data_IF_075913044904
#
_entry.id   IF_075913044904
#
_cell.length_a   1.000
_cell.length_b   1.000
_cell.length_c   1.000
_cell.angle_alpha   90.00
_cell.angle_beta   90.00
_cell.angle_gamma   90.00
#
_symmetry.space_group_name_H-M   'P 1'
#
loop_
_entity.id
_entity.type
_entity.pdbx_description
1 polymer ?
#
# COMPACT_ATOMS: atom_id res chain seq x y z
N UNK A 1 -27.11 1.47 3.64
CA UNK A 1 -26.18 1.22 2.59
C UNK A 1 -25.70 -0.59 2.15
N UNK A 2 -26.11 -0.91 1.03
CA UNK A 2 -26.38 -2.02 0.84
C UNK A 2 -25.22 -3.16 1.18
N UNK A 3 -25.47 -4.30 1.97
CA UNK A 3 -25.58 -5.23 2.14
C UNK A 3 -24.14 -6.27 1.18
N UNK A 4 -24.35 -5.52 0.05
CA UNK A 4 -24.13 -6.47 -1.01
C UNK A 4 -22.62 -5.30 -1.14
N UNK A 5 -22.09 -4.43 -0.89
CA UNK A 5 -21.13 -3.50 -0.43
C UNK A 5 -20.61 -4.05 0.66
N UNK A 6 -20.85 -4.31 2.03
CA UNK A 6 -20.19 -5.09 2.78
C UNK A 6 -19.83 -6.33 2.50
N UNK A 7 -20.56 -7.33 1.78
CA UNK A 7 -20.49 -8.82 1.62
C UNK A 7 -19.60 -8.50 0.86
N UNK A 8 -18.43 -7.53 -0.67
CA UNK A 8 -17.75 -7.49 -1.24
C UNK A 8 -16.71 -6.91 -0.78
N UNK A 9 -16.80 -6.08 0.32
CA UNK A 9 -15.57 -5.44 0.79
C UNK A 9 -15.12 -6.77 1.98
N UNK A 10 -15.77 -7.79 2.39
CA UNK A 10 -15.24 -8.65 3.47
C UNK A 10 -14.98 -9.56 2.21
N UNK A 11 -15.00 -10.08 1.29
CA UNK A 11 -14.72 -11.29 0.38
C UNK A 11 -13.40 -10.23 -0.54
N UNK A 12 -13.06 -9.10 -0.85
CA UNK A 12 -11.98 -8.85 -1.21
C UNK A 12 -11.03 -8.06 0.13
N UNK A 13 -11.86 -8.42 0.99
CA UNK A 13 -10.86 -8.05 2.39
C UNK A 13 -9.35 -8.36 2.65
N UNK A 14 -8.65 -9.40 1.97
CA UNK A 14 -7.79 -9.62 1.69
C UNK A 14 -6.85 -9.02 1.09
N UNK A 15 -7.12 -9.32 -0.45
CA UNK A 15 -6.61 -8.53 -1.59
C UNK A 15 -6.40 -6.73 -0.73
N UNK A 16 -7.76 -6.52 -0.37
CA UNK A 16 -7.68 -4.97 0.27
C UNK A 16 -6.23 -4.43 1.31
N UNK A 17 -6.16 -5.36 1.95
CA UNK A 17 -5.48 -5.70 3.03
C UNK A 17 -3.83 -5.36 2.25
N UNK A 18 -3.36 -6.72 1.02
CA UNK A 18 -1.83 -6.05 0.69
C UNK A 18 -1.76 -5.31 -0.53
N UNK A 19 -3.07 -4.60 -1.07
CA UNK A 19 -2.87 -3.40 -1.79
C UNK A 19 -2.57 -1.82 -0.65
N UNK A 20 -3.10 -2.03 0.38
CA UNK A 20 -2.75 -1.37 1.69
C UNK A 20 -1.31 -1.00 1.89
N UNK A 21 -1.10 -2.49 2.02
CA UNK A 21 0.52 -2.59 1.94
C UNK A 21 1.29 -2.07 1.37
N UNK A 22 1.45 -2.49 -0.11
CA UNK A 22 1.90 -2.12 -1.27
C UNK A 22 2.29 -0.45 -1.25
N UNK A 23 1.06 0.47 -0.90
CA UNK A 23 0.42 1.15 -1.41
C UNK A 23 1.53 2.18 -0.22
N UNK A 24 1.32 1.96 1.51
CA UNK A 24 2.48 2.08 2.62
C UNK A 24 3.60 1.90 2.52
N UNK A 25 4.21 0.84 1.37
CA UNK A 25 5.72 0.55 1.29
C UNK A 25 6.10 1.67 0.03
N UNK A 26 5.49 1.69 -0.99
CA UNK A 26 5.58 3.12 -1.78
C UNK A 26 5.83 4.29 -1.05
N UNK A 27 4.83 4.69 0.01
CA UNK A 27 4.95 5.84 0.68
C UNK A 27 6.07 5.79 1.80
N UNK A 28 6.63 4.52 2.38
CA UNK A 28 7.47 4.83 3.32
C UNK A 28 8.92 4.63 2.26
N UNK A 29 9.09 4.51 1.34
CA UNK A 29 10.09 4.44 0.48
C UNK A 29 10.33 6.26 -0.13
N UNK A 30 9.22 6.71 -0.50
CA UNK A 30 9.11 8.09 -0.65
C UNK A 30 9.35 8.79 0.35
N UNK A 31 8.91 8.53 2.16
CA UNK A 31 9.24 9.23 2.82
C UNK A 31 10.75 9.24 3.39
N UNK A 32 11.12 8.03 3.21
CA UNK A 32 12.75 7.73 3.72
C UNK A 32 13.41 9.08 3.34
N UNK A 33 13.96 9.54 4.20
CA UNK A 33 15.24 10.33 4.25
C UNK A 33 16.69 9.59 3.52
N UNK A 34 17.19 10.62 2.66
CA UNK A 34 18.51 10.17 1.79
C UNK A 34 18.28 10.51 0.23
N UNK A 35 19.15 11.10 0.01
CA UNK A 35 19.55 11.46 -1.86
C UNK A 35 19.69 10.27 -2.50
N UNK A 36 20.78 8.77 -1.92
CA UNK A 36 21.11 8.01 -2.65
C UNK A 36 19.99 6.89 -2.10
N UNK A 37 19.64 5.51 -2.95
CA UNK A 37 19.02 4.67 -2.51
C UNK A 37 19.41 3.75 -1.69
N UNK A 38 20.57 3.68 -1.25
CA UNK A 38 21.41 2.94 0.08
C UNK A 38 20.90 4.04 1.20
N UNK A 39 21.51 4.87 0.91
CA UNK A 39 21.02 5.94 2.42
C UNK A 39 19.36 6.11 2.32
N UNK A 40 18.32 5.95 1.65
CA UNK A 40 17.16 5.83 1.83
C UNK A 40 16.86 4.82 2.55
N UNK A 41 17.74 2.94 1.98
CA UNK A 41 17.61 2.02 2.25
C UNK A 41 17.54 2.20 4.09
N UNK A 42 19.20 2.73 4.33
CA UNK A 42 19.24 2.77 5.74
C UNK A 42 18.12 3.28 6.43
N UNK A 43 17.59 4.04 6.21
CA UNK A 43 16.68 5.20 6.49
C UNK A 43 15.28 4.80 6.71
N UNK A 44 15.17 3.52 6.12
CA UNK A 44 13.51 3.20 5.18
C UNK A 44 13.01 2.82 6.53
N UNK A 45 13.14 2.09 7.66
CA UNK A 45 12.69 2.41 8.78
C UNK A 45 11.97 3.68 9.26
N UNK A 46 12.65 4.75 9.24
CA UNK A 46 12.25 6.14 9.45
C UNK A 46 10.63 6.42 8.75
N UNK A 47 11.52 6.31 7.35
CA UNK A 47 10.00 6.32 6.06
C UNK A 47 8.99 5.35 6.40
N UNK A 48 8.96 4.28 7.08
CA UNK A 48 7.95 3.18 6.67
C UNK A 48 6.97 4.42 8.54
N UNK A 49 7.88 3.86 9.43
CA UNK A 49 7.23 4.88 10.50
C UNK A 49 6.46 5.96 10.42
N UNK A 50 6.94 6.99 9.55
CA UNK A 50 6.40 8.09 8.95
C UNK A 50 5.19 7.81 8.24
N UNK A 51 4.99 6.69 7.16
CA UNK A 51 4.18 6.04 6.41
C UNK A 51 2.81 5.32 7.11
N UNK A 52 3.26 4.91 8.32
CA UNK A 52 2.51 4.47 9.52
C UNK A 52 1.75 5.06 10.47
N UNK A 53 2.36 6.19 10.39
CA UNK A 53 1.75 7.29 11.40
C UNK A 53 0.20 7.56 11.19
N UNK A 54 -0.15 7.36 10.20
CA UNK A 54 -1.49 7.41 10.06
C UNK A 54 -1.99 5.77 9.31
N UNK A 55 -3.10 6.07 9.60
CA UNK A 55 -3.70 4.73 9.39
C UNK A 55 -4.51 4.72 7.86
N UNK A 56 -4.60 6.26 7.44
CA UNK A 56 -4.76 6.53 6.13
C UNK A 56 -4.54 6.14 4.60
N UNK A 57 -4.87 5.47 3.83
CA UNK A 57 -3.88 4.69 2.71
C UNK A 57 -3.16 6.85 2.00
N UNK A 58 -2.57 6.91 1.50
CA UNK A 58 -1.56 7.09 0.38
C UNK A 58 -2.00 8.09 -0.32
N UNK A 59 -2.24 9.52 0.06
CA UNK A 59 -3.13 10.97 -0.84
C UNK A 59 -2.36 10.95 -2.18
N UNK A 60 -1.39 10.13 -2.77
CA UNK A 60 -0.56 10.38 -3.33
C UNK A 60 -0.67 9.23 -4.28
N UNK A 61 -1.07 10.01 -5.47
CA UNK A 61 -1.45 9.42 -7.46
C UNK A 61 -0.90 7.77 -7.44
N UNK A 62 0.44 7.94 -7.19
CA UNK A 62 1.78 7.14 -7.48
C UNK A 62 1.32 5.78 -6.61
N UNK A 63 1.59 6.21 -5.19
CA UNK A 63 1.35 5.10 -4.45
C UNK A 63 -0.49 4.64 -4.29
N UNK A 64 -1.68 5.35 -4.72
CA UNK A 64 -2.25 4.81 -4.92
C UNK A 64 -2.56 3.95 -6.03
N UNK A 65 -1.84 4.35 -7.31
CA UNK A 65 -1.21 3.20 -8.65
C UNK A 65 -1.10 2.26 -8.23
N UNK A 66 0.45 2.35 -7.51
CA UNK A 66 0.87 0.91 -7.18
C UNK A 66 0.32 -0.21 -6.01
N UNK A 67 -0.51 0.61 -5.43
CA UNK A 67 -1.87 -0.30 -4.85
C UNK A 67 -2.35 -0.98 -5.34
N UNK A 68 -2.77 -0.05 -6.47
CA UNK A 68 -4.07 -0.36 -7.40
C UNK A 68 -3.69 -1.61 -8.18
N UNK A 69 -2.56 -1.75 -8.80
CA UNK A 69 -1.66 -2.71 -9.19
C UNK A 69 -1.50 -3.59 -8.61
N UNK A 70 -1.39 -3.84 -7.16
CA UNK A 70 -1.23 -4.22 -6.31
C UNK A 70 -1.98 -5.42 -6.27
N UNK A 71 -3.40 -4.51 -6.40
CA UNK A 71 -4.44 -5.52 -6.15
C UNK A 71 -4.76 -6.36 -7.21
N UNK A 72 -4.31 -6.01 -8.53
CA UNK A 72 -4.80 -6.51 -9.61
C UNK A 72 -3.82 -7.62 -9.86
N UNK A 73 -2.60 -7.27 -9.68
CA UNK A 73 -1.64 -8.73 -9.68
C UNK A 73 -1.72 -9.42 -8.66
N UNK A 74 -2.09 -9.54 -7.06
CA UNK A 74 -2.54 -10.47 -6.52
C UNK A 74 -3.86 -10.89 -6.74
N UNK A 75 -4.82 -10.39 -7.19
CA UNK A 75 -6.00 -10.97 -8.12
C UNK A 75 -5.63 -11.87 -9.49
N UNK A 76 -4.55 -11.45 -9.80
CA UNK A 76 -4.65 -12.40 -10.98
C UNK A 76 -3.71 -13.77 -10.72
N UNK A 77 -2.61 -13.53 -9.76
CA UNK A 77 -1.97 -14.72 -9.24
C UNK A 77 -2.63 -15.69 -8.06
N UNK A 78 -3.85 -15.59 -7.85
CA UNK A 78 -5.17 -16.14 -6.66
C UNK A 78 -6.11 -16.54 -8.20
N UNK A 79 -6.14 -16.28 -9.10
CA UNK A 79 -7.06 -16.55 -9.93
C UNK A 79 -6.17 -16.85 -10.76
N UNK A 80 -5.14 -17.14 -10.94
CA UNK A 80 -4.03 -18.23 -12.33
C UNK A 80 -4.49 -19.45 -12.10
#
# INVERSE_FOLDING_TARGET
>A
MSDKLKKQLILNLPYLIFVYLFDKLCQGVRLAPGADASEKLLHIGQGFSAAFASLAPSFHLLDLCVGAAGAVLIRLAVYS
#
